data_IF_959350245677
#
_entry.id   IF_959350245677
#
_cell.length_a   1.000
_cell.length_b   1.000
_cell.length_c   1.000
_cell.angle_alpha   90.00
_cell.angle_beta   90.00
_cell.angle_gamma   90.00
#
_symmetry.space_group_name_H-M   'P 1'
#
loop_
_entity.id
_entity.type
_entity.pdbx_description
1 polymer ?
#
# COMPACT_ATOMS: atom_id res chain seq x y z
N UNK A 1 24.54 -16.46 -3.01
CA UNK A 1 23.61 -17.02 -1.32
C UNK A 1 22.62 -15.24 -2.30
N UNK A 2 22.69 -14.17 -2.04
CA UNK A 2 21.59 -13.26 -3.20
C UNK A 2 20.94 -13.93 -4.47
N UNK A 3 22.22 -14.40 -5.31
CA UNK A 3 22.06 -14.25 -6.66
C UNK A 3 21.24 -16.11 -6.87
N UNK A 4 21.86 -16.63 -5.87
CA UNK A 4 21.27 -18.37 -6.08
C UNK A 4 19.87 -18.35 -5.30
N UNK A 5 19.25 -17.07 -4.67
CA UNK A 5 17.82 -17.65 -4.52
C UNK A 5 17.39 -16.30 -5.18
N UNK A 6 17.41 -16.15 -5.74
CA UNK A 6 16.62 -15.33 -7.14
C UNK A 6 17.13 -16.42 -8.28
N UNK A 7 17.75 -17.35 -8.66
CA UNK A 7 17.74 -18.03 -9.69
C UNK A 7 16.75 -18.89 -9.07
N UNK A 8 16.63 -19.38 -8.11
CA UNK A 8 15.57 -20.70 -7.66
C UNK A 8 14.43 -20.21 -7.65
N UNK A 9 13.63 -18.72 -7.10
CA UNK A 9 12.70 -18.22 -7.33
C UNK A 9 12.22 -17.96 -9.04
N UNK A 10 13.29 -17.85 -10.13
CA UNK A 10 13.22 -18.16 -11.33
C UNK A 10 13.01 -19.29 -12.29
N UNK A 11 13.31 -20.41 -10.75
CA UNK A 11 13.42 -21.87 -11.61
C UNK A 11 11.88 -22.20 -11.09
N UNK A 12 11.00 -21.81 -9.92
CA UNK A 12 10.33 -21.95 -9.11
C UNK A 12 9.96 -23.24 -8.37
N UNK A 13 11.35 -23.60 -8.51
CA UNK A 13 11.35 -25.11 -7.24
C UNK A 13 11.54 -25.14 -6.26
N UNK A 14 10.80 -25.40 -5.32
CA UNK A 14 11.56 -25.23 -3.76
C UNK A 14 11.14 -23.91 -3.18
N UNK A 15 10.06 -23.12 -3.25
CA UNK A 15 10.23 -21.56 -2.69
C UNK A 15 10.65 -21.48 -1.26
N UNK A 16 10.10 -22.12 -0.70
CA UNK A 16 10.96 -22.10 1.22
C UNK A 16 12.14 -22.19 0.76
N UNK A 17 12.82 -23.08 0.31
CA UNK A 17 14.35 -22.40 0.57
C UNK A 17 14.96 -21.66 0.51
N UNK A 18 14.18 -20.35 -0.64
CA UNK A 18 14.83 -19.08 -1.19
C UNK A 18 14.17 -18.18 -0.44
N UNK A 19 12.81 -18.04 -0.07
CA UNK A 19 11.94 -17.44 1.01
C UNK A 19 11.44 -17.36 1.76
N UNK A 20 11.19 -16.62 2.30
CA UNK A 20 10.03 -16.58 3.53
C UNK A 20 8.57 -16.53 3.15
N UNK A 21 8.00 -17.35 2.79
CA UNK A 21 6.89 -17.39 1.90
C UNK A 21 5.90 -17.25 3.03
N UNK A 22 5.90 -17.30 4.71
CA UNK A 22 4.96 -16.88 5.34
C UNK A 22 5.28 -15.26 5.21
N UNK A 23 5.77 -14.38 5.28
CA UNK A 23 5.78 -13.22 5.19
C UNK A 23 5.63 -12.95 3.79
N UNK A 24 5.73 -13.37 2.84
CA UNK A 24 5.13 -12.94 1.33
C UNK A 24 3.95 -13.06 1.35
N UNK A 25 3.32 -14.06 1.97
CA UNK A 25 1.99 -14.15 1.90
C UNK A 25 1.26 -13.10 2.10
N UNK A 26 1.47 -12.99 3.96
CA UNK A 26 1.10 -11.77 4.96
C UNK A 26 1.24 -10.39 4.01
N UNK A 27 2.63 -10.14 3.19
CA UNK A 27 2.88 -9.09 2.64
C UNK A 27 1.78 -8.82 1.39
N UNK A 28 1.71 -9.80 0.94
CA UNK A 28 0.81 -9.54 -0.26
C UNK A 28 -0.95 -9.50 0.14
N UNK A 29 -1.38 -10.48 0.68
CA UNK A 29 -2.32 -10.48 1.68
C UNK A 29 -3.01 -8.06 1.96
N UNK A 30 -1.82 -8.13 2.85
CA UNK A 30 -2.10 -6.82 3.51
C UNK A 30 -1.97 -5.62 2.11
N UNK A 31 -1.40 -6.00 1.24
CA UNK A 31 -1.37 -4.92 -0.22
C UNK A 31 -2.74 -5.54 -1.17
N UNK A 32 -3.37 -5.88 -0.98
CA UNK A 32 -4.55 -6.97 -1.50
C UNK A 32 -6.11 -6.21 -0.85
N UNK A 33 -5.72 -6.26 0.59
CA UNK A 33 -6.45 -6.04 1.37
C UNK A 33 -6.87 -4.20 1.59
N UNK A 34 -5.35 -3.85 1.67
CA UNK A 34 -5.46 -1.97 1.34
C UNK A 34 -5.36 -1.07 0.59
N UNK A 35 -5.39 -2.18 -0.83
CA UNK A 35 -5.57 -2.00 -2.00
C UNK A 35 -4.46 -1.02 -2.23
N UNK A 36 -3.00 -1.21 -1.49
CA UNK A 36 -2.05 -0.19 -2.03
C UNK A 36 -0.75 -0.84 -3.04
N UNK A 37 -2.04 0.19 -4.19
CA UNK A 37 -0.96 0.18 -5.68
C UNK A 37 0.06 0.91 -5.42
N UNK A 38 0.84 1.44 -4.73
CA UNK A 38 2.06 2.14 -4.53
C UNK A 38 3.55 0.88 -4.37
N UNK A 39 3.20 -0.24 -4.79
CA UNK A 39 4.06 -0.99 -3.85
C UNK A 39 4.16 -1.82 -5.36
N UNK A 40 4.98 -3.25 -5.17
CA UNK A 40 4.91 -4.25 -6.07
C UNK A 40 4.22 -4.41 -7.17
N UNK A 41 2.68 -4.43 -6.50
CA UNK A 41 1.59 -4.68 -7.44
C UNK A 41 1.17 -4.27 -8.09
N UNK A 42 1.84 -2.91 -8.61
CA UNK A 42 1.37 -1.99 -9.97
C UNK A 42 2.68 -2.23 -10.52
N UNK A 43 2.66 -1.07 -11.35
CA UNK A 43 3.69 -0.62 -12.74
C UNK A 43 5.02 -0.57 -11.89
N UNK A 44 4.57 0.45 -10.92
CA UNK A 44 6.18 0.97 -10.06
C UNK A 44 6.99 0.07 -9.63
N UNK A 45 6.57 -0.85 -9.15
CA UNK A 45 7.07 -2.18 -8.15
C UNK A 45 8.03 -1.26 -7.28
N UNK A 46 7.47 -0.63 -6.53
CA UNK A 46 8.17 0.03 -5.48
C UNK A 46 7.81 0.07 -4.20
N UNK A 47 8.54 0.55 -2.74
CA UNK A 47 7.63 0.24 -1.18
C UNK A 47 7.86 -0.54 -0.36
N UNK A 48 9.03 -1.46 -1.00
CA UNK A 48 9.37 -2.69 -0.01
C UNK A 48 11.17 -2.44 -0.42
N UNK A 49 11.70 -3.46 1.04
CA UNK A 49 12.87 -3.87 0.85
C UNK A 49 12.99 -5.47 0.93
N UNK A 50 13.55 -5.85 -0.04
CA UNK A 50 14.14 -7.28 0.32
C UNK A 50 15.34 -7.39 1.02
N UNK A 51 15.08 -8.46 2.61
CA UNK A 51 16.17 -8.67 3.23
C UNK A 51 16.51 -9.85 3.00
N UNK A 52 18.05 -10.00 3.31
CA UNK A 52 18.13 -11.69 2.36
C UNK A 52 18.81 -12.16 4.29
N UNK A 53 18.61 -13.06 4.67
CA UNK A 53 19.55 -13.83 5.77
C UNK A 53 19.54 -15.07 5.37
N UNK A 54 20.65 -15.90 5.35
CA UNK A 54 21.12 -17.11 5.22
C UNK A 54 20.68 -17.65 4.22
N UNK A 55 20.30 -17.42 3.25
CA UNK A 55 19.84 -17.50 1.65
C UNK A 55 18.46 -17.34 1.24
N UNK A 56 17.89 -17.13 2.47
CA UNK A 56 15.90 -17.17 2.52
C UNK A 56 15.88 -14.95 1.80
N UNK A 57 15.10 -15.02 0.97
CA UNK A 57 14.92 -13.90 1.27
C UNK A 57 13.54 -13.33 2.06
N UNK A 58 12.98 -12.09 2.71
CA UNK A 58 11.98 -11.68 2.95
C UNK A 58 11.65 -10.27 2.36
N UNK A 59 10.56 -10.06 2.31
CA UNK A 59 9.83 -9.14 1.77
C UNK A 59 9.61 -8.25 3.08
N UNK A 60 9.86 -6.81 2.98
CA UNK A 60 9.79 -5.71 4.26
C UNK A 60 8.76 -4.82 3.88
N UNK A 61 7.60 -4.56 4.42
CA UNK A 61 6.86 -3.22 3.97
C UNK A 61 7.68 -2.21 3.57
N UNK A 62 7.46 -1.24 3.24
CA UNK A 62 7.39 0.08 3.56
C UNK A 62 6.59 1.62 2.56
N UNK A 63 6.48 2.50 3.50
CA UNK A 63 5.64 3.84 3.04
C UNK A 63 4.04 3.18 1.90
N UNK A 64 3.08 3.08 3.22
CA UNK A 64 1.73 3.05 3.32
C UNK A 64 0.63 3.65 3.02
N UNK A 65 1.74 5.06 3.01
CA UNK A 65 0.61 6.14 3.38
C UNK A 65 -0.32 6.52 2.08
N UNK A 66 -0.32 5.63 0.87
CA UNK A 66 -1.30 5.97 -0.10
C UNK A 66 -1.91 4.63 0.07
N UNK A 67 -1.84 3.96 0.86
CA UNK A 67 -3.01 2.65 0.98
C UNK A 67 -4.20 2.92 1.00
N UNK A 68 -5.40 2.24 1.27
CA UNK A 68 -6.94 2.37 1.28
C UNK A 68 -6.96 2.95 -0.27
N UNK A 69 -6.61 2.71 -1.64
CA UNK A 69 -6.82 3.03 -2.74
C UNK A 69 -6.39 4.07 -3.13
N UNK A 70 -5.33 4.84 -2.39
CA UNK A 70 -4.98 6.39 -2.47
C UNK A 70 -4.12 6.57 -3.58
N UNK A 71 -3.76 5.57 -4.72
CA UNK A 71 -2.52 5.36 -5.38
C UNK A 71 -3.28 4.87 -7.04
N UNK A 72 -3.63 5.91 -7.63
CA UNK A 72 -4.16 5.07 -9.28
C UNK A 72 -5.15 4.43 -8.97
N UNK A 73 -6.11 3.81 -8.41
CA UNK A 73 -7.27 3.05 -8.91
C UNK A 73 -8.34 3.39 -9.64
N UNK A 74 -8.62 4.43 -9.64
CA UNK A 74 -9.10 4.93 -11.21
C UNK A 74 -10.76 5.27 -10.05
N UNK A 75 -11.67 4.29 -9.56
CA UNK A 75 -12.68 4.67 -8.88
C UNK A 75 -13.06 4.11 -7.83
N UNK A 76 -14.33 4.33 -7.30
CA UNK A 76 -14.23 4.03 -5.76
C UNK A 76 -15.04 2.73 -5.86
N UNK A 77 -15.64 2.10 -7.60
CA UNK A 77 -15.82 0.60 -7.26
C UNK A 77 -14.81 -0.52 -7.29
N UNK A 78 -13.50 0.17 -8.73
CA UNK A 78 -12.50 -0.71 -8.57
C UNK A 78 -11.43 -0.91 -7.39
N UNK A 79 -11.88 0.12 -6.32
CA UNK A 79 -11.37 0.49 -4.92
C UNK A 79 -11.87 -0.75 -4.02
N UNK A 80 -13.29 -1.02 -4.25
CA UNK A 80 -13.84 -2.00 -3.29
C UNK A 80 -14.05 -2.78 -3.91
N UNK A 81 -14.16 -3.26 -4.85
CA UNK A 81 -13.94 -4.17 -5.56
C UNK A 81 -12.89 -5.25 -5.98
N UNK A 82 -11.69 -4.56 -5.33
CA UNK A 82 -10.41 -4.86 -6.08
C UNK A 82 -10.18 -6.47 -5.67
N UNK A 83 -9.84 -7.27 -6.87
CA UNK A 83 -9.85 -8.86 -7.09
C UNK A 83 -8.79 -9.56 -6.86
N UNK A 84 -9.00 -10.20 -4.92
CA UNK A 84 -8.18 -10.79 -4.30
C UNK A 84 -7.17 -11.82 -5.22
N UNK A 85 -7.95 -12.62 -5.99
CA UNK A 85 -6.65 -13.86 -6.68
C UNK A 85 -6.58 -12.70 -8.00
N UNK A 86 -6.69 -11.66 -8.61
CA UNK A 86 -5.45 -11.19 -9.43
C UNK A 86 -5.50 -9.39 -9.17
N UNK A 87 -4.34 -9.21 -8.21
CA UNK A 87 -4.26 -8.07 -7.18
C UNK A 87 -3.68 -7.79 -7.60
N UNK A 88 -3.12 -6.83 -9.03
CA UNK A 88 -2.73 -6.40 -9.92
C UNK A 88 -3.23 -5.05 -10.27
N UNK A 89 -2.82 -4.19 -10.52
CA UNK A 89 -3.26 -3.16 -11.75
C UNK A 89 -2.44 -2.39 -12.48
N UNK A 90 -3.00 -2.01 -13.60
CA UNK A 90 -1.93 -1.58 -14.66
C UNK A 90 -1.16 -2.56 -15.35
N UNK A 91 -0.66 -3.82 -15.23
CA UNK A 91 -0.36 -4.81 -15.46
C UNK A 91 -0.41 -6.48 -15.66
N UNK A 92 -0.28 -7.32 -15.93
CA UNK A 92 -0.79 -8.76 -15.80
C UNK A 92 -0.06 -9.30 -14.36
N UNK A 93 -0.94 -10.49 -13.77
CA UNK A 93 -0.35 -10.94 -13.12
C UNK A 93 1.16 -11.86 -13.43
N UNK A 94 1.23 -12.31 -14.20
CA UNK A 94 2.64 -12.77 -14.55
C UNK A 94 4.04 -11.82 -14.85
N UNK A 95 3.68 -10.71 -15.09
CA UNK A 95 4.77 -9.48 -15.37
C UNK A 95 4.82 -9.61 -13.15
N UNK A 96 4.40 -10.46 -11.97
CA UNK A 96 4.49 -9.79 -11.50
C UNK A 96 4.84 -11.42 -10.95
N UNK A 97 6.30 -12.33 -10.90
CA UNK A 97 6.70 -13.30 -10.82
C UNK A 97 6.75 -13.82 -9.67
N UNK A 98 6.83 -13.48 -8.43
CA UNK A 98 6.53 -13.55 -7.33
C UNK A 98 5.47 -14.17 -7.15
N UNK A 99 4.06 -13.08 -7.05
CA UNK A 99 2.76 -13.13 -6.68
C UNK A 99 2.82 -14.39 -7.33
N UNK A 100 2.90 -14.01 -8.80
CA UNK A 100 2.41 -15.33 -9.52
C UNK A 100 2.13 -16.60 -9.06
N UNK A 101 3.55 -16.90 -9.02
CA UNK A 101 4.11 -18.30 -8.35
C UNK A 101 3.53 -18.67 -6.88
N UNK A 102 3.44 -17.53 -5.79
CA UNK A 102 2.93 -18.05 -5.18
C UNK A 102 1.71 -18.20 -4.70
N UNK A 103 0.37 -17.83 -5.71
CA UNK A 103 -0.47 -17.99 -5.79
C UNK A 103 -1.05 -18.81 -7.35
N UNK A 104 -0.01 -19.34 -7.79
CA UNK A 104 -0.27 -20.52 -8.80
C UNK A 104 -0.70 -22.10 -7.82
N UNK A 105 0.75 -22.34 -6.32
CA UNK A 105 0.22 -22.91 -5.34
C UNK A 105 -0.66 -23.15 -4.65
N UNK A 106 -1.49 -24.15 -4.85
CA UNK A 106 -2.80 -24.41 -4.24
C UNK A 106 -2.90 -24.05 -2.41
N UNK A 107 -1.68 -24.80 -2.18
CA UNK A 107 -1.60 -24.48 -0.78
C UNK A 107 -0.99 -23.45 -0.41
N UNK A 108 -0.87 -22.42 -0.86
CA UNK A 108 -0.25 -21.11 -0.44
C UNK A 108 -1.62 -20.29 -0.69
N UNK A 109 -1.88 -20.54 -2.19
CA UNK A 109 -3.57 -19.69 -2.40
C UNK A 109 -4.40 -19.41 -1.31
N UNK A 110 -4.56 -20.81 -0.93
CA UNK A 110 -5.23 -20.79 0.80
C UNK A 110 -4.55 -20.69 1.91
N UNK A 111 -3.46 -20.78 2.33
CA UNK A 111 -2.80 -19.55 3.14
C UNK A 111 -2.81 -18.04 3.05
N UNK A 112 -2.89 -17.88 1.67
CA UNK A 112 -3.37 -16.27 1.55
C UNK A 112 -4.45 -15.95 1.53
N UNK A 113 -5.50 -16.47 1.33
CA UNK A 113 -7.26 -16.28 1.53
C UNK A 113 -7.24 -16.60 3.22
N UNK A 114 -6.52 -17.15 3.57
CA UNK A 114 -6.92 -17.33 5.08
C UNK A 114 -6.33 -16.20 6.26
N UNK A 115 -5.30 -15.17 5.50
CA UNK A 115 -4.54 -14.19 5.87
C UNK A 115 -5.48 -13.09 5.69
N UNK A 116 -5.77 -12.70 4.51
CA UNK A 116 -7.29 -12.09 3.92
C UNK A 116 -8.45 -12.06 5.06
N UNK A 117 -8.83 -13.54 5.12
CA UNK A 117 -10.10 -13.85 6.61
C UNK A 117 -9.64 -13.26 7.74
N UNK A 118 -8.64 -13.13 8.13
CA UNK A 118 -7.47 -12.87 9.49
C UNK A 118 -7.56 -11.53 9.33
N UNK A 119 -7.64 -10.76 8.40
CA UNK A 119 -7.47 -9.25 8.31
C UNK A 119 -9.24 -8.95 8.56
N UNK A 120 -9.79 -9.53 7.49
CA UNK A 120 -11.25 -8.77 7.73
C UNK A 120 -11.92 -9.14 8.68
N UNK A 121 -11.22 -10.29 9.57
CA UNK A 121 -12.39 -10.38 10.57
C UNK A 121 -11.90 -10.15 11.82
N UNK A 122 -10.61 -9.97 12.00
CA UNK A 122 -9.82 -8.80 13.08
C UNK A 122 -9.60 -7.91 12.59
N UNK A 123 -8.46 -6.91 12.00
CA UNK A 123 -8.03 -5.61 11.83
C UNK A 123 -9.48 -4.85 12.11
N UNK A 124 -10.29 -5.65 10.41
CA UNK A 124 -11.17 -4.50 10.00
C UNK A 124 -12.36 -4.33 10.94
N UNK A 125 -12.67 -5.31 11.32
CA UNK A 125 -14.13 -5.52 12.57
C UNK A 125 -13.89 -4.50 13.39
N UNK A 126 -12.63 -3.99 13.72
CA UNK A 126 -12.38 -3.36 15.06
C UNK A 126 -11.41 -1.98 14.54
N UNK A 127 -11.48 -1.62 13.05
CA UNK A 127 -10.93 -0.27 12.38
C UNK A 127 -11.25 0.78 12.98
N UNK A 128 -12.49 1.15 13.26
CA UNK A 128 -13.44 1.93 13.44
C UNK A 128 -13.14 2.72 14.97
N UNK A 129 -13.11 1.91 15.63
CA UNK A 129 -12.01 1.95 17.33
C UNK A 129 -10.57 2.57 17.18
N UNK A 130 -9.84 1.73 16.05
CA UNK A 130 -8.39 2.24 15.82
C UNK A 130 -8.65 4.27 15.43
N UNK A 131 -9.64 4.35 14.16
CA UNK A 131 -9.65 5.94 13.79
C UNK A 131 -10.16 6.71 14.67
N UNK A 132 -11.01 6.09 15.85
CA UNK A 132 -11.63 7.07 16.86
C UNK A 132 -10.15 7.17 18.14
N UNK A 133 -9.81 6.24 18.18
CA UNK A 133 -8.34 6.45 18.87
C UNK A 133 -7.35 7.48 18.26
N UNK A 134 -6.95 7.21 16.90
CA UNK A 134 -6.61 7.62 16.35
C UNK A 134 -6.56 9.47 16.39
N UNK A 135 -7.71 9.73 15.99
CA UNK A 135 -8.87 11.36 15.70
C UNK A 135 -8.46 11.82 16.87
N UNK A 136 -8.94 11.14 18.21
CA UNK A 136 -8.85 11.61 19.72
C UNK A 136 -7.34 11.72 20.23
N UNK A 137 -6.26 11.20 19.58
CA UNK A 137 -4.83 11.42 19.94
C UNK A 137 -3.93 12.89 18.72
N UNK A 138 -5.51 13.07 17.91
CA UNK A 138 -4.17 13.84 16.63
C UNK A 138 -5.28 15.04 16.31
N UNK A 139 -6.12 14.69 16.29
CA UNK A 139 -7.68 15.75 15.89
C UNK A 139 -7.31 17.19 16.49
N UNK A 140 -6.97 17.34 17.62
CA UNK A 140 -7.04 18.91 17.88
C UNK A 140 -5.50 19.22 17.37
N UNK A 141 -4.47 18.65 17.26
CA UNK A 141 -2.87 19.06 16.80
C UNK A 141 -3.55 19.49 15.49
N UNK A 142 -4.08 18.24 14.51
CA UNK A 142 -4.25 18.61 12.76
C UNK A 142 -5.09 19.87 13.06
N UNK A 143 -6.21 20.21 13.76
CA UNK A 143 -6.96 21.57 13.70
C UNK A 143 -5.60 22.74 13.98
N UNK A 144 -4.89 22.67 14.72
CA UNK A 144 -4.11 24.07 14.88
C UNK A 144 -2.99 23.47 13.90
N UNK A 145 -3.18 22.92 13.25
CA UNK A 145 -1.41 23.08 12.56
C UNK A 145 -1.30 24.22 10.94
N UNK A 146 -0.51 25.29 11.77
CA UNK A 146 -0.81 25.97 10.92
C UNK A 146 -0.06 25.27 9.06
N UNK A 147 0.68 24.50 9.30
CA UNK A 147 1.46 23.71 8.24
C UNK A 147 0.76 22.94 7.28
N UNK A 148 -0.75 22.42 7.86
CA UNK A 148 -1.28 21.09 7.03
C UNK A 148 -1.70 21.10 5.96
N UNK A 149 -1.80 19.91 5.30
CA UNK A 149 -1.37 20.06 3.85
C UNK A 149 -3.08 20.29 3.18
N UNK A 150 -3.76 19.62 4.40
CA UNK A 150 -5.18 20.26 4.23
C UNK A 150 -6.13 20.60 5.59
N UNK A 151 -7.23 21.17 4.81
CA UNK A 151 -8.08 21.81 6.38
C UNK A 151 -8.54 20.52 7.16
N UNK A 152 -8.90 21.21 8.33
CA UNK A 152 -9.92 20.40 9.57
C UNK A 152 -11.14 19.66 9.00
N UNK A 153 -11.86 20.36 8.02
CA UNK A 153 -13.25 20.23 7.65
C UNK A 153 -12.49 18.58 6.45
N UNK A 154 -11.44 19.40 5.92
CA UNK A 154 -11.50 17.50 4.98
C UNK A 154 -10.80 17.05 5.39
N UNK A 155 -10.32 16.96 6.43
CA UNK A 155 -9.72 16.17 7.39
C UNK A 155 -10.14 15.20 7.99
N UNK A 156 -11.62 15.74 8.56
CA UNK A 156 -13.06 14.95 9.33
C UNK A 156 -13.80 14.17 7.78
N UNK A 157 -13.77 14.93 6.96
CA UNK A 157 -14.55 14.45 5.62
C UNK A 157 -13.76 12.96 5.47
N UNK A 158 -12.14 13.29 5.15
CA UNK A 158 -11.50 11.66 5.45
C UNK A 158 -11.87 10.83 6.20
N UNK A 159 -12.36 11.56 7.57
CA UNK A 159 -12.30 9.91 8.43
C UNK A 159 -13.64 9.75 8.15
N UNK A 160 -14.78 10.24 7.58
CA UNK A 160 -15.79 9.55 7.06
C UNK A 160 -15.94 8.90 5.96
N UNK A 161 -15.13 9.30 4.81
CA UNK A 161 -14.87 8.90 3.45
C UNK A 161 -13.84 7.10 3.83
N UNK A 162 -12.95 7.05 4.83
CA UNK A 162 -12.22 6.45 5.34
C UNK A 162 -13.40 4.76 6.00
N UNK A 163 -14.44 5.45 6.54
CA UNK A 163 -15.23 4.36 7.49
C UNK A 163 -15.95 3.81 6.54
N UNK A 164 -16.50 4.57 5.93
CA UNK A 164 -17.02 3.94 4.49
C UNK A 164 -16.37 3.00 3.59
N UNK A 165 -15.23 3.39 2.99
CA UNK A 165 -14.55 2.34 2.36
C UNK A 165 -13.91 1.46 3.17
N UNK A 166 -13.33 0.94 4.20
CA UNK A 166 -12.82 0.27 5.42
C UNK A 166 -14.54 -0.74 5.19
N UNK A 167 -15.36 -0.50 5.58
CA UNK A 167 -16.56 -0.99 5.43
C UNK A 167 -17.09 -2.09 4.01
N UNK A 168 -17.18 -0.96 2.93
CA UNK A 168 -17.79 -1.42 1.83
C UNK A 168 -16.24 -2.58 1.04
N UNK A 169 -15.53 -2.04 1.73
CA UNK A 169 -14.17 -3.18 1.19
C UNK A 169 -13.99 -4.21 1.94
N UNK A 170 -14.58 -4.82 3.06
CA UNK A 170 -14.61 -5.74 4.01
C UNK A 170 -16.22 -6.44 3.54
N UNK A 171 -16.62 -6.04 2.87
CA UNK A 171 -18.01 -6.85 2.27
C UNK A 171 -17.56 -6.88 1.25
N UNK A 172 -16.97 -6.60 0.34
CA UNK A 172 -16.45 -7.39 -0.91
C UNK A 172 -15.46 -8.17 -0.93
N UNK A 173 -14.69 -8.06 -0.37
CA UNK A 173 -13.63 -9.39 0.17
C UNK A 173 -14.28 -10.66 1.27
N UNK A 174 -15.23 -10.68 1.92
CA UNK A 174 -16.41 -11.30 2.34
C UNK A 174 -16.77 -12.14 1.03
N UNK A 175 -17.55 -11.59 0.16
CA UNK A 175 -18.11 -12.09 -0.92
C UNK A 175 -17.39 -12.27 -1.39
N UNK A 176 -15.95 -12.41 -1.84
CA UNK A 176 -14.86 -13.11 -2.62
C UNK A 176 -14.69 -14.17 -1.93
N UNK A 177 -14.26 -14.23 -0.61
CA UNK A 177 -13.98 -15.00 0.46
C UNK A 177 -14.84 -16.62 0.10
N UNK A 178 -16.26 -16.03 0.08
CA UNK A 178 -17.63 -16.93 0.09
C UNK A 178 -17.88 -17.47 -1.00
N UNK A 179 -17.30 -16.75 -2.16
CA UNK A 179 -18.06 -17.23 -3.81
C UNK A 179 -19.06 -16.52 -4.13
N UNK A 180 -19.31 -15.49 -3.31
CA UNK A 180 -20.79 -14.49 -3.90
C UNK A 180 -20.30 -13.58 -4.59
N UNK A 181 -19.46 -13.09 -4.74
CA UNK A 181 -18.51 -12.17 -5.69
C UNK A 181 -17.14 -12.88 -6.12
N UNK A 182 -17.02 -12.75 -7.37
CA UNK A 182 -15.77 -13.17 -8.25
C UNK A 182 -14.50 -12.39 -7.79
N UNK A 183 -13.41 -13.68 -7.15
CA UNK A 183 -12.05 -12.75 -6.52
C UNK A 183 -11.22 -12.95 -7.68
N UNK A 184 -11.73 -12.95 -9.04
CA UNK A 184 -10.62 -12.40 -10.19
C UNK A 184 -11.28 -11.04 -10.73
N UNK A 185 -10.52 -10.33 -11.99
CA UNK A 185 -10.95 -9.47 -12.92
C UNK A 185 -11.47 -9.88 -13.91
N UNK A 186 -11.54 -10.86 -14.01
CA UNK A 186 -12.17 -11.15 -15.64
C UNK A 186 -13.28 -11.90 -14.97
N UNK A 187 -13.76 -12.69 -13.85
CA UNK A 187 -14.72 -12.81 -13.19
C UNK A 187 -15.22 -11.78 -12.79
N UNK A 188 -15.04 -11.06 -12.34
CA UNK A 188 -16.23 -9.15 -12.04
C UNK A 188 -16.66 -8.87 -13.10
N UNK A 189 -15.53 -8.77 -13.94
CA UNK A 189 -15.84 -8.40 -15.48
C UNK A 189 -17.21 -9.28 -16.59
N UNK A 190 -17.40 -10.37 -15.77
CA UNK A 190 -18.35 -11.26 -16.64
C UNK A 190 -19.59 -10.87 -15.63
N UNK A 191 -19.06 -10.52 -14.27
CA UNK A 191 -20.29 -10.54 -13.25
C UNK A 191 -20.57 -9.40 -12.48
N UNK A 192 -20.47 -8.11 -12.85
CA UNK A 192 -20.48 -6.76 -12.10
C UNK A 192 -22.04 -6.75 -11.74
N UNK A 193 -23.11 -7.59 -11.79
CA UNK A 193 -23.93 -7.40 -10.44
C UNK A 193 -23.91 -7.99 -9.40
N UNK A 194 -23.05 -8.93 -9.43
CA UNK A 194 -22.58 -9.06 -8.13
C UNK A 194 -21.44 -7.75 -6.85
N UNK A 195 -21.08 -7.17 -7.63
CA UNK A 195 -20.09 -5.89 -7.10
C UNK A 195 -20.71 -5.20 -5.87
N UNK A 196 -20.48 -4.90 -4.90
CA UNK A 196 -20.65 -3.84 -3.95
C UNK A 196 -20.81 -2.62 -4.62
N UNK A 197 -21.77 -1.82 -4.36
CA UNK A 197 -22.21 -0.37 -5.20
C UNK A 197 -21.33 0.58 -4.13
N UNK A 198 -20.17 0.93 -4.70
CA UNK A 198 -19.59 2.08 -3.66
C UNK A 198 -19.86 3.43 -4.62
N UNK A 199 -21.15 3.94 -4.67
CA UNK A 199 -21.36 4.84 -5.63
C UNK A 199 -21.51 6.19 -4.74
N UNK A 200 -21.52 5.67 -3.36
CA UNK A 200 -22.14 6.84 -2.32
C UNK A 200 -20.46 7.43 -1.84
N UNK A 201 -19.53 6.63 -2.30
CA UNK A 201 -17.92 7.21 -1.77
C UNK A 201 -17.15 7.86 -2.71
N UNK A 202 -16.40 8.52 -2.22
CA UNK A 202 -15.75 9.66 -3.00
C UNK A 202 -14.29 9.43 -2.53
N UNK A 203 -13.67 8.75 -3.67
CA UNK A 203 -12.11 8.56 -2.95
C UNK A 203 -11.13 9.72 -2.72
N UNK A 204 -11.63 10.81 -3.26
CA UNK A 204 -10.38 12.13 -3.11
C UNK A 204 -10.62 12.11 -1.96
N UNK A 205 -11.80 11.87 -1.07
CA UNK A 205 -11.82 12.82 0.16
C UNK A 205 -11.05 12.07 1.48
N UNK A 206 -10.41 10.62 0.74
CA UNK A 206 -9.91 10.26 1.66
C UNK A 206 -8.21 10.48 1.25
N UNK A 207 -7.71 11.40 0.77
CA UNK A 207 -6.49 11.87 -0.19
C UNK A 207 -6.24 10.93 -1.21
N UNK A 208 -5.00 11.94 -1.94
CA UNK A 208 -5.02 10.93 -3.03
C UNK A 208 -3.14 11.05 -3.33
N UNK A 209 -2.44 10.37 -4.25
CA UNK A 209 -1.52 10.68 -4.70
C UNK A 209 -1.49 12.33 -5.23
N UNK A 210 -0.12 12.99 -4.93
CA UNK A 210 -0.54 14.29 -5.02
C UNK A 210 -1.15 15.75 -4.53
N UNK A 211 -2.24 15.00 -3.56
CA UNK A 211 -2.86 15.75 -2.11
C UNK A 211 -3.57 16.57 -3.20
N UNK A 212 -4.23 17.64 -2.31
CA UNK A 212 -5.02 18.78 -3.24
C UNK A 212 -4.75 19.47 -3.88
N UNK A 213 -3.31 19.13 -4.28
CA UNK A 213 -2.54 20.07 -5.57
C UNK A 213 -2.96 18.98 -6.98
N UNK A 214 -3.69 17.98 -6.95
CA UNK A 214 -3.76 17.28 -7.91
C UNK A 214 -5.39 17.59 -8.10
N UNK A 215 -6.03 17.68 -6.94
CA UNK A 215 -7.25 17.62 -7.10
C UNK A 215 -7.70 19.24 -7.91
N UNK A 216 -7.17 20.37 -7.79
CA UNK A 216 -6.88 21.42 -8.34
C UNK A 216 -6.79 21.36 -9.95
N UNK A 217 -5.94 20.50 -10.30
CA UNK A 217 -5.26 19.94 -11.66
C UNK A 217 -6.14 19.03 -12.39
N UNK A 218 -6.99 18.57 -11.77
CA UNK A 218 -8.20 17.31 -12.59
C UNK A 218 -9.41 17.97 -13.01
N UNK A 219 -9.94 18.63 -11.89
CA UNK A 219 -10.98 20.10 -12.37
C UNK A 219 -10.88 20.87 -13.23
N UNK A 220 -9.93 21.29 -14.30
CA UNK A 220 -9.72 22.15 -14.75
C UNK A 220 -10.24 21.58 -16.72
N UNK A 221 -11.33 20.71 -16.47
CA UNK A 221 -12.21 20.17 -17.89
C UNK A 221 -13.48 19.67 -17.34
N UNK A 222 -13.96 20.81 -16.91
CA UNK A 222 -15.82 21.39 -16.58
C UNK A 222 -16.31 22.44 -16.09
N UNK A 223 -16.97 23.40 -16.72
CA UNK A 223 -17.68 24.51 -16.07
C UNK A 223 -17.74 25.50 -14.65
N UNK A 224 -17.31 26.50 -15.43
CA UNK A 224 -16.77 27.92 -14.62
C UNK A 224 -17.45 27.94 -13.35
N UNK A 225 -17.37 27.71 -12.21
CA UNK A 225 -18.58 28.55 -11.20
C UNK A 225 -17.31 29.62 -10.55
N UNK A 226 -17.21 30.98 -11.64
CA UNK A 226 -16.83 32.04 -10.50
C UNK A 226 -17.50 32.18 -9.03
N UNK A 227 -16.43 32.52 -8.39
CA UNK A 227 -16.34 33.10 -7.00
C UNK A 227 -15.25 34.00 -6.42
N UNK A 228 -15.54 35.15 -6.50
CA UNK A 228 -14.80 36.61 -6.18
C UNK A 228 -14.24 36.60 -5.07
N UNK A 229 -13.13 36.81 -5.12
CA UNK A 229 -12.64 37.41 -3.60
C UNK A 229 -11.40 36.43 -3.03
N UNK A 230 -10.20 36.93 -3.44
CA UNK A 230 -9.03 36.71 -2.21
C UNK A 230 -7.84 37.26 -3.26
N UNK A 231 -7.08 38.24 -2.24
CA UNK A 231 -6.70 39.07 -2.48
C UNK A 231 -5.40 38.28 -3.12
N UNK A 232 -4.44 38.70 -4.20
CA UNK A 232 -2.98 37.79 -4.74
C UNK A 232 -2.07 39.09 -4.17
N UNK A 233 -1.52 38.23 -2.87
CA UNK A 233 0.37 39.13 -3.27
C UNK A 233 0.83 38.26 -4.24
N UNK A 234 2.25 39.04 -4.45
CA UNK A 234 2.53 38.35 -5.68
C UNK A 234 3.97 37.97 -5.46
N UNK A 235 4.33 36.75 -5.43
CA UNK A 235 5.74 35.89 -5.28
C UNK A 235 5.83 35.86 -6.57
N UNK A 236 7.19 36.39 -7.38
CA UNK A 236 7.94 36.72 -8.67
C UNK A 236 8.86 35.72 -8.77
N UNK A 237 8.89 34.66 -9.11
CA UNK A 237 9.58 33.51 -9.35
C UNK A 237 10.19 33.58 -10.92
N UNK A 238 11.46 34.38 -11.64
CA UNK A 238 11.80 34.21 -12.56
C UNK A 238 11.85 32.73 -12.95
N UNK A 239 11.88 32.17 -13.95
CA UNK A 239 12.51 30.90 -14.38
C UNK A 239 13.25 31.04 -15.21
N UNK A 240 14.42 30.82 -15.43
CA UNK A 240 15.54 30.35 -16.05
C UNK A 240 15.57 28.63 -16.29
N UNK A 241 15.83 28.29 -17.41
CA UNK A 241 15.91 26.90 -17.59
C UNK A 241 17.36 26.64 -17.50
N UNK A 242 17.89 25.55 -17.10
CA UNK A 242 18.97 24.85 -16.78
C UNK A 242 19.33 24.10 -18.00
N UNK A 243 20.09 23.83 -19.06
CA UNK A 243 20.35 22.95 -19.84
C UNK A 243 21.18 21.82 -19.51
N UNK A 244 20.69 20.79 -20.32
CA UNK A 244 21.00 19.15 -20.16
C UNK A 244 22.82 19.14 -20.55
N UNK A 245 23.63 18.45 -19.74
CA UNK A 245 24.62 18.04 -20.68
C UNK A 245 24.70 16.24 -19.86
N UNK A 246 25.35 15.84 -20.95
CA UNK A 246 25.37 14.47 -20.70
C UNK A 246 27.12 14.01 -20.24
N UNK A 247 26.83 13.24 -18.40
CA UNK A 247 28.03 12.58 -18.37
C UNK A 247 28.72 11.82 -19.32
N UNK A 248 30.01 11.80 -19.54
CA UNK A 248 31.40 10.87 -19.72
C UNK A 248 31.42 10.55 -18.52
N UNK A 249 32.38 9.70 -18.27
CA UNK A 249 32.71 9.34 -18.00
C UNK A 249 34.46 9.03 -17.06
N UNK A 250 35.21 9.53 -16.22
CA UNK A 250 36.16 9.44 -16.25
C UNK A 250 36.42 8.93 -14.82
N UNK A 251 37.89 8.48 -15.04
CA UNK A 251 38.33 7.25 -13.76
C UNK A 251 39.30 7.22 -12.81
N UNK A 252 39.86 6.30 -11.67
CA UNK A 252 39.63 6.33 -10.23
C UNK A 252 40.78 6.81 -10.00
N UNK A 253 40.58 7.47 -8.63
CA UNK A 253 41.97 8.47 -8.12
C UNK A 253 41.85 8.26 -6.70
N UNK A 254 41.93 7.60 -5.93
CA UNK A 254 42.48 7.57 -4.02
C UNK A 254 41.16 7.67 -3.18
N UNK A 255 40.76 6.95 -2.21
CA UNK A 255 40.11 7.02 -1.17
C UNK A 255 41.23 7.71 -0.14
N UNK A 256 40.38 8.13 0.34
CA UNK A 256 40.91 8.64 1.90
C UNK A 256 40.09 7.89 3.19
N UNK A 257 40.53 7.94 4.33
CA UNK A 257 39.73 7.28 5.36
C UNK A 257 38.73 7.49 6.35
N UNK A 258 37.67 6.28 6.55
CA UNK A 258 36.96 7.03 7.41
C UNK A 258 36.88 7.69 9.15
N UNK A 259 36.46 8.57 9.47
CA UNK A 259 36.47 8.17 10.92
C UNK A 259 35.85 7.73 11.65
N UNK A 260 36.44 7.03 13.07
CA UNK A 260 36.22 6.45 14.13
C UNK A 260 35.58 6.64 15.18
N UNK A 261 34.31 5.65 15.01
CA UNK A 261 33.33 5.64 16.23
C UNK A 261 33.44 5.76 17.69
N UNK A 262 33.17 6.88 17.99
CA UNK A 262 33.05 7.68 19.57
C UNK A 262 31.45 6.20 20.02
N UNK A 263 31.69 5.58 20.89
CA UNK A 263 30.80 5.05 22.00
C UNK A 263 29.82 5.95 22.77
N UNK A 264 28.49 6.14 22.96
CA UNK A 264 27.48 5.79 24.36
C UNK A 264 26.72 5.28 24.24
N UNK A 265 25.92 4.21 25.18
CA UNK A 265 25.10 3.35 25.61
C UNK A 265 23.87 3.45 25.89
N UNK A 266 22.52 3.35 24.90
CA UNK A 266 21.79 2.96 26.32
C UNK A 266 20.66 2.21 25.35
N UNK A 267 20.59 0.88 25.91
CA UNK A 267 20.25 0.07 25.76
C UNK A 267 19.16 -0.76 26.95
N UNK A 268 17.64 -0.76 26.71
CA UNK A 268 16.81 -1.24 27.39
C UNK A 268 15.80 -0.98 26.34
N UNK A 269 14.32 -2.05 26.64
CA UNK A 269 14.69 -3.31 26.64
C UNK A 269 13.24 -3.40 26.35
N UNK A 270 13.18 -4.52 25.03
CA UNK A 270 11.73 -5.20 24.75
C UNK A 270 11.69 -6.35 24.32
N UNK A 271 12.04 -7.51 24.86
CA UNK A 271 12.55 -9.13 24.76
C UNK A 271 11.88 -9.99 25.54
N UNK A 272 10.82 -10.56 25.21
CA UNK A 272 10.49 -11.57 26.02
C UNK A 272 9.48 -12.75 25.09
N UNK A 273 10.26 -13.87 24.54
CA UNK A 273 10.01 -15.18 24.48
C UNK A 273 8.73 -15.61 24.62
N UNK A 274 8.03 -16.48 23.30
CA UNK A 274 6.85 -17.13 23.45
C UNK A 274 7.93 -18.83 24.20
N UNK A 275 7.11 -19.15 24.85
CA UNK A 275 7.34 -20.66 25.02
C UNK A 275 5.75 -21.12 24.81
N UNK A 276 5.97 -22.75 24.14
CA UNK A 276 4.97 -23.73 23.69
C UNK A 276 4.26 -24.38 24.82
N UNK A 277 3.09 -24.17 24.96
CA UNK A 277 2.36 -25.76 25.50
C UNK A 277 1.98 -26.64 24.67
N UNK A 278 2.58 -27.72 24.40
CA UNK A 278 2.13 -29.31 24.46
C UNK A 278 2.65 -30.09 25.35
N UNK A 279 2.03 -30.58 26.08
CA UNK A 279 1.60 -31.68 27.23
C UNK A 279 0.04 -32.70 27.16
N UNK A 280 0.38 -33.78 26.43
CA UNK A 280 -0.54 -34.47 26.58
C UNK A 280 -1.00 -34.72 27.92
N UNK A 281 -2.55 -35.29 27.94
CA UNK A 281 -3.48 -36.52 28.01
C UNK A 281 -5.15 -36.26 27.53
#
# INVERSE_FOLDING_TARGET
RLIQAIKGLNQGEDLSDYLDVDGALRYFAANTVLVNLDSYVSSLKHNYYLYEKDGVLTILPWDYNLSFAGFQTGSASAAVNFPMDTPVSGVSLSERPLLARLLEEESYLAQYHAYIQEIVTGWMSTAEEKIDALDALIGEYVKNDATAFYTYEEYQTGLTALRAYIGLRAQSLTGQLEGTIPATSQGQEADPASLIDASGLVLSDMGSMGGAWAADSAGASGTSRRLRGARRLPCRVQKTPFPATAQTANPPGRRAPPPTLGRSPFLMGWNRPREAIFRRA
#
